data_IF_439863827467
#
_entry.id   IF_439863827467
#
_cell.length_a   1.000
_cell.length_b   1.000
_cell.length_c   1.000
_cell.angle_alpha   90.00
_cell.angle_beta   90.00
_cell.angle_gamma   90.00
#
_symmetry.space_group_name_H-M   'P 1'
#
loop_
_entity.id
_entity.type
_entity.pdbx_description
1 polymer ?
#
# COMPACT_ATOMS: atom_id res chain seq x y z
N UNK A 1 -28.35 22.45 25.68
CA UNK A 1 -27.79 20.90 25.97
C UNK A 1 -28.19 20.42 24.74
N UNK A 2 -29.19 20.67 24.36
CA UNK A 2 -29.81 20.22 22.77
C UNK A 2 -29.33 20.86 21.85
N UNK A 3 -29.16 22.18 21.78
CA UNK A 3 -28.52 23.22 20.59
C UNK A 3 -27.34 22.77 20.19
N UNK A 4 -26.34 22.83 21.65
CA UNK A 4 -24.78 22.15 20.90
C UNK A 4 -24.61 20.68 20.28
N UNK A 5 -25.67 19.85 20.80
CA UNK A 5 -25.56 18.48 20.07
C UNK A 5 -26.00 18.38 18.48
N UNK A 6 -27.44 19.16 18.13
CA UNK A 6 -27.70 19.58 17.13
C UNK A 6 -26.86 20.75 16.13
N UNK A 7 -26.00 21.28 16.49
CA UNK A 7 -25.01 22.00 16.30
C UNK A 7 -23.47 21.05 15.99
N UNK A 8 -23.42 20.53 16.77
CA UNK A 8 -22.16 19.25 16.45
C UNK A 8 -22.30 18.17 15.63
N UNK A 9 -23.56 17.71 15.12
CA UNK A 9 -23.86 17.19 14.45
C UNK A 9 -24.34 17.42 13.03
N UNK A 10 -24.14 18.72 12.73
CA UNK A 10 -24.62 19.64 11.30
C UNK A 10 -23.30 19.81 11.10
N UNK A 11 -22.02 19.94 11.95
CA UNK A 11 -20.87 19.75 11.76
C UNK A 11 -19.98 19.17 11.13
N UNK A 12 -20.27 17.50 11.67
CA UNK A 12 -20.20 16.32 11.32
C UNK A 12 -21.08 16.17 10.07
N UNK A 13 -22.54 16.62 9.67
CA UNK A 13 -23.11 16.16 8.36
C UNK A 13 -22.25 16.81 7.09
N UNK A 14 -22.19 18.12 7.51
CA UNK A 14 -21.10 19.09 6.80
C UNK A 14 -19.38 18.39 6.03
N UNK A 15 -19.16 18.15 6.78
CA UNK A 15 -17.56 17.44 7.28
C UNK A 15 -17.53 16.06 5.86
N UNK A 16 -18.76 15.26 6.30
CA UNK A 16 -19.19 14.12 5.71
C UNK A 16 -19.21 14.00 4.03
N UNK A 17 -19.79 15.49 3.87
CA UNK A 17 -20.34 15.37 2.59
C UNK A 17 -19.36 16.24 1.50
N UNK A 18 -17.98 17.30 2.51
CA UNK A 18 -17.21 17.73 1.80
C UNK A 18 -16.22 16.17 1.55
N UNK A 19 -16.27 15.38 2.81
CA UNK A 19 -15.56 14.20 2.31
C UNK A 19 -15.66 13.32 0.84
N UNK A 20 -17.54 12.92 0.96
CA UNK A 20 -17.92 13.04 -0.18
C UNK A 20 -17.16 13.33 -1.47
N UNK A 21 -17.42 14.42 -1.67
CA UNK A 21 -17.58 15.67 -2.40
C UNK A 21 -15.65 15.23 -3.27
N UNK A 22 -15.06 15.62 -2.23
CA UNK A 22 -13.48 15.32 -2.29
C UNK A 22 -12.85 14.43 -2.57
N UNK A 23 -13.36 13.07 -2.22
CA UNK A 23 -13.10 11.48 -2.28
C UNK A 23 -13.33 11.13 -4.24
N UNK A 24 -14.51 11.63 -4.41
CA UNK A 24 -15.44 11.52 -6.06
C UNK A 24 -14.22 12.66 -6.76
N UNK A 25 -13.97 13.56 -6.45
CA UNK A 25 -12.80 14.60 -7.10
C UNK A 25 -11.61 13.82 -7.08
N UNK A 26 -11.01 13.20 -6.00
CA UNK A 26 -10.11 12.42 -6.26
C UNK A 26 -9.99 11.16 -7.51
N UNK A 27 -11.16 10.53 -7.27
CA UNK A 27 -11.34 9.09 -7.95
C UNK A 27 -11.42 9.55 -9.43
N UNK A 28 -12.36 10.93 -9.67
CA UNK A 28 -12.43 11.17 -11.32
C UNK A 28 -11.18 11.56 -11.70
N UNK A 29 -9.78 12.05 -11.04
CA UNK A 29 -8.65 12.41 -11.08
C UNK A 29 -7.82 10.97 -11.56
N UNK A 30 -8.01 9.97 -10.86
CA UNK A 30 -7.18 9.18 -10.80
C UNK A 30 -7.30 8.11 -12.13
N UNK A 31 -9.22 8.34 -12.50
CA UNK A 31 -9.53 7.72 -13.57
C UNK A 31 -8.94 8.03 -15.09
N UNK A 32 -9.24 9.17 -15.20
CA UNK A 32 -8.40 10.07 -16.29
C UNK A 32 -6.99 9.59 -16.52
N UNK A 33 -6.43 9.85 -15.20
CA UNK A 33 -4.85 9.36 -15.62
C UNK A 33 -4.68 7.36 -16.28
N UNK A 34 -5.66 6.68 -16.09
CA UNK A 34 -5.66 5.63 -16.48
C UNK A 34 -4.43 5.15 -15.76
N UNK A 35 -4.36 4.84 -14.22
CA UNK A 35 -3.16 4.85 -13.47
C UNK A 35 -2.71 3.01 -13.79
N UNK A 36 -2.06 1.98 -13.81
CA UNK A 36 -1.74 0.47 -13.93
C UNK A 36 -1.92 0.10 -12.93
N UNK A 37 -1.59 1.12 -11.43
CA UNK A 37 -1.59 0.31 -10.42
C UNK A 37 -2.86 -0.62 -9.74
N UNK A 38 -4.19 0.70 -10.30
CA UNK A 38 -5.42 -0.11 -9.91
C UNK A 38 -6.08 -1.47 -11.12
N UNK A 39 -5.37 -1.70 -11.98
CA UNK A 39 -5.51 -3.04 -11.99
C UNK A 39 -5.81 -4.39 -11.20
N UNK A 40 -4.47 -3.76 -10.29
CA UNK A 40 -4.48 -4.77 -8.90
C UNK A 40 -5.15 -4.74 -8.54
N UNK A 41 -6.17 -6.06 -8.20
CA UNK A 41 -7.43 -6.65 -6.82
C UNK A 41 -7.63 -5.49 -5.61
N UNK A 42 -7.91 -5.01 -5.56
CA UNK A 42 -7.90 -3.78 -4.21
C UNK A 42 -7.12 -2.78 -3.99
N UNK A 43 -6.55 -2.46 -4.74
CA UNK A 43 -6.04 -1.40 -5.00
C UNK A 43 -6.78 0.07 -5.92
N UNK A 44 -7.74 0.70 -4.90
CA UNK A 44 -8.43 1.48 -5.43
C UNK A 44 -8.20 2.76 -5.65
N UNK A 45 -8.84 4.12 -6.15
CA UNK A 45 -8.63 5.46 -6.20
C UNK A 45 -7.85 6.04 -5.55
N UNK A 46 -8.35 5.60 -4.07
CA UNK A 46 -7.40 6.76 -3.04
C UNK A 46 -6.51 6.06 -2.37
N UNK A 47 -6.00 4.99 -2.53
CA UNK A 47 -4.65 4.28 -2.14
C UNK A 47 -3.80 4.17 -3.51
N UNK A 48 -4.21 4.32 -5.07
CA UNK A 48 -3.62 4.55 -5.61
C UNK A 48 -3.05 6.48 -5.49
N UNK A 49 -4.38 7.37 -5.33
CA UNK A 49 -3.76 8.44 -5.11
C UNK A 49 -2.77 8.60 -4.15
N UNK A 50 -3.00 8.12 -3.15
CA UNK A 50 -1.99 8.14 -2.04
C UNK A 50 -0.79 7.64 -2.38
N UNK A 51 -0.29 7.01 -3.27
CA UNK A 51 0.91 6.44 -3.59
C UNK A 51 1.38 7.66 -4.64
N UNK A 52 0.70 7.82 -5.26
CA UNK A 52 1.03 8.87 -5.77
C UNK A 52 1.38 10.20 -5.78
N UNK A 53 0.76 10.51 -4.79
CA UNK A 53 1.14 12.08 -4.35
C UNK A 53 2.25 11.71 -2.79
N UNK A 54 2.68 10.99 -2.70
CA UNK A 54 3.55 10.33 -1.57
C UNK A 54 5.20 10.49 -2.60
N UNK A 55 5.04 9.33 -3.66
CA UNK A 55 6.33 8.90 -4.43
C UNK A 55 6.33 9.42 -5.83
N UNK A 56 5.35 10.30 -5.89
CA UNK A 56 5.48 11.08 -7.80
C UNK A 56 5.74 9.98 -8.73
N UNK A 57 6.42 10.34 -9.37
CA UNK A 57 6.76 8.88 -10.84
C UNK A 57 7.67 7.66 -10.25
N UNK A 58 7.06 6.84 -10.14
CA UNK A 58 7.82 5.87 -10.07
C UNK A 58 8.91 5.29 -10.68
N UNK A 59 8.99 5.65 -12.03
CA UNK A 59 9.88 5.64 -13.41
C UNK A 59 10.83 6.34 -13.00
N UNK A 60 10.65 7.07 -12.19
CA UNK A 60 12.34 7.84 -11.96
C UNK A 60 13.35 7.29 -11.04
N UNK A 61 12.80 5.69 -10.38
CA UNK A 61 13.28 4.83 -9.56
C UNK A 61 14.30 3.95 -10.21
N UNK A 62 15.64 3.90 -10.48
CA UNK A 62 16.78 2.85 -11.09
C UNK A 62 16.12 1.51 -10.74
N UNK A 63 15.78 1.36 -9.64
CA UNK A 63 15.32 -0.48 -8.91
C UNK A 63 14.94 -0.40 -8.07
N UNK A 64 13.84 -1.39 -7.77
CA UNK A 64 12.97 -1.84 -6.99
C UNK A 64 13.54 -0.91 -5.92
N UNK A 65 14.35 -1.86 -5.47
CA UNK A 65 15.42 -1.82 -4.14
C UNK A 65 15.17 -0.01 -3.72
N UNK A 66 15.23 1.00 -4.64
CA UNK A 66 15.39 2.31 -4.40
C UNK A 66 13.98 2.91 -4.14
N UNK A 67 13.20 2.28 -4.92
CA UNK A 67 11.88 2.61 -4.36
C UNK A 67 11.57 2.01 -3.25
N UNK A 68 11.37 0.76 -3.10
CA UNK A 68 11.14 -0.01 -1.63
C UNK A 68 11.38 0.83 -0.56
N UNK A 69 13.06 1.08 -0.55
CA UNK A 69 13.79 1.82 0.73
C UNK A 69 12.73 3.62 1.02
N UNK A 70 12.76 4.09 -0.48
CA UNK A 70 12.03 5.47 -0.69
C UNK A 70 10.28 5.13 0.40
N UNK A 71 9.89 3.82 0.46
CA UNK A 71 8.75 3.95 0.70
C UNK A 71 8.63 3.34 1.98
N UNK A 72 9.81 3.07 2.82
CA UNK A 72 9.79 3.23 4.13
C UNK A 72 9.20 1.89 4.78
N UNK A 73 8.58 0.75 4.00
CA UNK A 73 8.31 -0.29 3.89
C UNK A 73 9.32 -1.57 4.14
N UNK A 74 10.39 -0.86 4.19
CA UNK A 74 11.33 -1.94 4.50
C UNK A 74 11.96 -2.35 5.80
N UNK A 75 11.63 -3.54 5.83
CA UNK A 75 12.28 -3.99 7.59
C UNK A 75 13.62 -3.92 7.73
N UNK A 76 13.82 -2.89 8.65
CA UNK A 76 15.44 -2.84 8.77
C UNK A 76 15.51 -3.90 9.75
N UNK A 77 16.95 -4.70 9.36
CA UNK A 77 18.01 -5.85 9.84
C UNK A 77 19.10 -4.89 11.05
N UNK A 78 19.09 -4.87 11.88
CA UNK A 78 20.01 -4.36 13.03
C UNK A 78 20.92 -5.32 13.50
N UNK A 79 21.90 -5.98 12.65
CA UNK A 79 23.02 -6.76 13.12
C UNK A 79 23.79 -5.96 14.43
N UNK A 80 23.84 -6.13 15.40
CA UNK A 80 24.08 -6.25 16.37
C UNK A 80 24.68 -7.77 17.08
N UNK A 81 25.80 -7.28 17.43
CA UNK A 81 26.60 -8.59 18.02
C UNK A 81 26.17 -9.66 18.73
N UNK A 82 24.94 -9.16 19.57
CA UNK A 82 24.30 -10.45 20.73
C UNK A 82 23.21 -10.17 21.06
N UNK A 83 22.57 -9.58 20.24
CA UNK A 83 20.78 -9.90 20.51
C UNK A 83 20.03 -9.96 19.08
N UNK A 84 19.11 -10.54 19.05
CA UNK A 84 18.18 -10.44 17.72
C UNK A 84 16.82 -9.82 17.88
N UNK A 85 18.00 -8.46 17.50
CA UNK A 85 16.92 -7.92 17.51
C UNK A 85 15.50 -7.52 16.90
N UNK A 86 14.01 -7.66 17.27
CA UNK A 86 13.05 -7.44 16.19
C UNK A 86 13.51 -6.58 15.28
N UNK A 87 12.83 -7.08 14.06
CA UNK A 87 12.41 -6.20 12.79
C UNK A 87 11.63 -4.92 13.04
N UNK A 88 12.24 -3.56 13.37
CA UNK A 88 11.40 -3.08 13.31
C UNK A 88 11.42 -2.07 11.56
N UNK A 89 10.62 -1.72 11.62
CA UNK A 89 10.39 -0.98 10.46
C UNK A 89 10.84 0.28 10.25
N UNK A 90 11.81 0.80 9.30
CA UNK A 90 12.32 2.14 8.87
C UNK A 90 11.62 3.49 9.49
N UNK A 91 12.27 4.15 9.97
CA UNK A 91 11.46 5.58 10.16
C UNK A 91 11.54 6.26 9.37
N UNK A 92 12.35 5.64 8.24
CA UNK A 92 13.13 6.69 7.18
C UNK A 92 12.12 6.38 5.87
N UNK A 93 11.44 7.60 5.40
CA UNK A 93 10.02 7.11 4.43
C UNK A 93 8.98 7.53 4.92
N UNK A 94 7.40 7.70 3.96
CA UNK A 94 6.37 7.66 4.09
C UNK A 94 5.70 7.42 5.30
N UNK A 95 5.33 8.22 6.29
CA UNK A 95 4.40 7.53 7.31
C UNK A 95 3.06 7.84 6.93
N UNK A 96 2.62 7.99 5.84
CA UNK A 96 1.24 7.73 5.34
C UNK A 96 0.93 6.59 4.42
N UNK A 97 2.18 6.14 3.66
CA UNK A 97 2.02 5.24 2.54
C UNK A 97 2.20 3.48 3.90
N UNK A 98 2.95 3.66 4.71
CA UNK A 98 2.87 2.71 5.49
C UNK A 98 1.36 2.63 6.54
N UNK A 99 0.83 3.51 6.89
CA UNK A 99 -0.70 3.68 7.07
C UNK A 99 -1.19 3.29 6.61
N UNK A 100 -1.59 3.53 5.16
CA UNK A 100 -1.99 3.13 4.62
C UNK A 100 -2.17 2.15 3.69
N UNK A 101 -1.05 1.52 3.07
CA UNK A 101 -0.85 -0.12 2.98
C UNK A 101 -1.03 -1.30 3.84
N UNK A 102 -0.92 -0.86 5.09
CA UNK A 102 -1.13 -1.83 6.96
C UNK A 102 -3.02 -1.71 6.31
N UNK A 103 -3.57 -0.77 6.37
CA UNK A 103 -5.04 -0.84 6.39
C UNK A 103 -5.57 -0.98 5.49
N UNK A 104 -4.78 -1.22 4.50
CA UNK A 104 -6.05 -1.52 2.89
C UNK A 104 -5.15 -3.22 2.83
N UNK A 105 -4.12 -3.95 3.55
CA UNK A 105 -3.57 -5.02 3.35
C UNK A 105 -4.54 -6.62 3.39
N UNK A 106 -6.08 -6.17 4.56
CA UNK A 106 -6.63 -7.08 4.61
C UNK A 106 -8.00 -7.17 2.88
N UNK A 107 -7.38 -5.95 2.36
CA UNK A 107 -8.88 -5.80 1.11
C UNK A 107 -7.59 -6.53 -0.02
N UNK A 108 -6.45 -6.03 -0.13
CA UNK A 108 -5.92 -6.26 -0.99
C UNK A 108 -5.98 -8.15 -1.27
N UNK A 109 -5.32 -8.85 0.30
CA UNK A 109 -5.36 -10.20 0.33
C UNK A 109 -6.59 -10.67 0.22
N UNK A 110 -7.55 -10.12 0.52
CA UNK A 110 -8.61 -11.05 -0.01
C UNK A 110 -9.01 -10.86 -1.09
N UNK A 111 -8.78 -9.80 -2.30
CA UNK A 111 -9.25 -9.92 -3.48
C UNK A 111 -7.77 -10.53 -4.64
N UNK A 112 -7.01 -11.45 -3.60
CA UNK A 112 -5.93 -11.76 -4.02
C UNK A 112 -5.96 -13.26 -3.77
N UNK A 113 -5.93 -14.13 -4.32
CA UNK A 113 -6.13 -16.06 -3.72
C UNK A 113 -4.40 -16.24 -3.63
N UNK A 114 -3.33 -15.97 -4.67
CA UNK A 114 -2.22 -16.23 -4.47
C UNK A 114 -1.34 -15.27 -3.52
N UNK A 115 -2.03 -13.94 -2.94
CA UNK A 115 -1.18 -13.48 -2.27
C UNK A 115 -1.69 -13.44 -0.84
N UNK A 116 -3.33 -14.32 -0.52
CA UNK A 116 -3.74 -14.64 0.35
C UNK A 116 -3.26 -15.82 0.77
N UNK A 117 -2.77 -16.89 -0.10
CA UNK A 117 -1.82 -18.41 0.07
C UNK A 117 -0.53 -18.21 0.91
N UNK A 118 0.08 -16.91 0.19
CA UNK A 118 1.26 -16.54 0.39
C UNK A 118 0.92 -15.97 2.10
N UNK A 119 0.82 -14.68 2.43
CA UNK A 119 -0.18 -14.39 3.88
C UNK A 119 -0.37 -15.38 4.64
N UNK A 120 -1.15 -16.65 4.38
CA UNK A 120 -1.38 -17.82 5.06
C UNK A 120 -0.17 -18.58 5.66
N UNK A 121 0.58 -18.97 4.60
CA UNK A 121 2.15 -19.78 4.85
C UNK A 121 3.05 -18.65 5.91
N UNK A 122 3.34 -17.09 5.32
CA UNK A 122 3.77 -16.37 6.31
C UNK A 122 3.11 -16.39 7.80
N UNK A 123 1.63 -16.23 7.76
CA UNK A 123 0.84 -15.84 9.33
C UNK A 123 1.12 -17.46 9.97
N UNK A 124 0.80 -18.53 9.39
CA UNK A 124 1.74 -20.02 10.74
C UNK A 124 2.80 -19.67 11.31
N UNK A 125 3.93 -18.84 11.43
CA UNK A 125 5.36 -18.86 12.16
C UNK A 125 5.57 -17.08 12.43
N UNK A 126 4.89 -16.59 11.65
CA UNK A 126 5.07 -14.98 12.01
C UNK A 126 3.51 -14.42 12.80
N UNK A 127 4.07 -13.31 13.85
CA UNK A 127 3.12 -12.39 13.36
C UNK A 127 2.38 -11.69 12.85
N UNK A 128 0.79 -11.30 12.74
CA UNK A 128 -0.03 -10.54 11.32
C UNK A 128 0.76 -9.18 11.03
N UNK A 129 1.22 -8.58 11.97
CA UNK A 129 2.22 -7.25 11.40
C UNK A 129 3.03 -7.25 10.07
N UNK A 130 4.13 -8.61 10.60
CA UNK A 130 5.00 -8.82 9.81
C UNK A 130 4.71 -9.83 8.52
N UNK A 131 3.98 -10.89 8.87
CA UNK A 131 2.86 -11.45 7.51
C UNK A 131 2.72 -10.39 6.44
N UNK A 132 1.80 -8.84 6.88
CA UNK A 132 1.63 -8.05 6.22
C UNK A 132 2.90 -7.44 5.29
N UNK A 133 3.87 -7.45 5.82
CA UNK A 133 4.96 -6.50 5.89
C UNK A 133 5.74 -7.54 4.61
N UNK A 134 5.57 -8.66 4.39
CA UNK A 134 6.04 -9.59 3.27
C UNK A 134 4.69 -9.11 2.56
N UNK A 135 3.88 -9.39 2.29
CA UNK A 135 2.69 -9.42 1.20
C UNK A 135 3.00 -8.01 0.80
N UNK A 136 2.99 -6.98 1.37
CA UNK A 136 3.47 -5.28 1.11
C UNK A 136 4.35 -5.50 0.23
N UNK A 137 6.11 -6.03 0.26
CA UNK A 137 6.68 -5.95 -0.45
C UNK A 137 6.21 -6.76 -1.29
N UNK A 138 5.71 -7.72 -1.77
CA UNK A 138 5.51 -8.28 -3.12
C UNK A 138 4.73 -7.34 -3.84
N UNK A 139 3.34 -6.96 -3.48
CA UNK A 139 2.33 -5.81 -3.92
C UNK A 139 3.09 -4.45 -4.62
N UNK A 140 4.33 -4.08 -3.98
CA UNK A 140 5.18 -2.98 -4.13
C UNK A 140 5.63 -3.30 -5.41
N UNK A 141 6.76 -4.89 -5.37
CA UNK A 141 7.53 -5.00 -6.63
C UNK A 141 6.29 -4.81 -7.85
N UNK A 142 4.92 -5.64 -7.45
CA UNK A 142 4.14 -5.54 -8.49
C UNK A 142 3.95 -4.11 -8.97
N UNK A 143 3.66 -3.02 -7.93
CA UNK A 143 3.18 -2.17 -8.78
C UNK A 143 4.41 -1.15 -9.30
N UNK A 144 5.81 -1.59 -8.69
CA UNK A 144 7.37 -1.31 -9.47
C UNK A 144 6.86 -1.46 -10.80
N UNK A 145 6.96 -2.88 -11.29
CA UNK A 145 7.18 -3.35 -12.48
C UNK A 145 6.12 -3.09 -13.43
N UNK A 146 4.57 -3.04 -13.21
CA UNK A 146 3.71 -3.00 -14.03
C UNK A 146 3.78 -1.13 -14.40
N UNK A 147 3.93 -0.61 -13.21
CA UNK A 147 4.26 0.64 -13.72
C UNK A 147 4.88 1.40 -14.73
N UNK A 148 6.24 0.79 -14.61
CA UNK A 148 7.77 1.23 -14.96
C UNK A 148 7.86 0.37 -16.28
N UNK A 149 7.16 -0.56 -16.69
CA UNK A 149 7.45 -1.34 -17.55
C UNK A 149 5.97 -0.83 -18.84
N UNK A 150 4.89 -0.39 -18.46
CA UNK A 150 3.76 0.10 -18.66
C UNK A 150 3.21 -0.70 -18.88
N UNK A 151 3.22 -2.27 -18.62
CA UNK A 151 2.22 -3.51 -18.70
C UNK A 151 1.29 -3.78 -17.72
N UNK A 152 0.19 -4.22 -18.59
CA UNK A 152 -1.23 -4.92 -17.66
C UNK A 152 -0.26 -5.68 -16.37
N UNK A 153 -1.42 -5.89 -15.32
CA UNK A 153 -1.29 -6.90 -14.10
C UNK A 153 -1.29 -8.33 -14.81
N UNK A 154 -0.45 -8.67 -14.28
CA UNK A 154 -0.52 -10.36 -14.93
C UNK A 154 -0.75 -11.03 -13.58
N UNK A 155 -1.92 -11.38 -12.79
CA UNK A 155 -1.84 -12.28 -11.49
C UNK A 155 -0.76 -13.24 -11.20
N UNK A 156 -0.44 -14.12 -12.15
CA UNK A 156 0.11 -15.56 -12.16
C UNK A 156 1.90 -15.00 -12.29
N UNK A 157 2.02 -14.00 -12.81
CA UNK A 157 3.58 -13.70 -12.83
C UNK A 157 3.33 -12.61 -11.43
N UNK A 158 2.66 -12.17 -10.61
CA UNK A 158 2.70 -11.11 -9.48
C UNK A 158 2.64 -11.91 -8.33
N UNK A 159 2.44 -13.31 -8.45
CA UNK A 159 2.55 -14.40 -7.51
C UNK A 159 3.40 -15.00 -7.42
N UNK A 160 4.08 -15.09 -8.40
CA UNK A 160 5.36 -16.65 -8.66
C UNK A 160 6.69 -15.55 -9.31
N UNK A 161 7.04 -14.80 -9.07
CA UNK A 161 8.41 -14.18 -9.87
C UNK A 161 9.63 -14.49 -8.75
N UNK A 162 9.66 -16.01 -9.34
CA UNK A 162 11.25 -16.50 -9.61
C UNK A 162 11.83 -15.63 -10.14
N UNK A 163 12.82 -14.78 -9.50
CA UNK A 163 13.99 -13.84 -10.21
C UNK A 163 15.02 -15.03 -10.36
N UNK A 164 14.65 -15.92 -10.98
CA UNK A 164 16.58 -16.35 -11.50
C UNK A 164 17.77 -15.28 -11.42
N UNK A 165 18.82 -15.17 -10.90
CA UNK A 165 20.08 -14.77 -10.71
C UNK A 165 20.04 -13.03 -10.61
#
# INVERSE_FOLDING_TARGET
>A
MLDRIRFEMSIIELTNRNLIDIEKKIESCIETRNERMMEIPGIGAMLCATILAEVGDIKRFSSFNKFYAYTGLEPRRFETDDSVSRDKVSHKGSRHLRVVFYKNMQVIIKNNPEWYSYYKRKRANKETCVAYGHVIKKVLKAIYFITKNDVPYDPIKAGGVKTHS
#
